data_IF_766716767349
#
_entry.id   IF_766716767349
#
_cell.length_a   1.000
_cell.length_b   1.000
_cell.length_c   1.000
_cell.angle_alpha   90.00
_cell.angle_beta   90.00
_cell.angle_gamma   90.00
#
_symmetry.space_group_name_H-M   'P 1'
#
loop_
_entity.id
_entity.type
_entity.pdbx_description
1 polymer ?
#
# COMPACT_ATOMS: atom_id res chain seq x y z
N UNK A 1 7.87 -2.97 -9.06
CA UNK A 1 6.14 -2.61 -8.03
C UNK A 1 5.76 -2.04 -9.19
N UNK A 2 4.57 -1.87 -9.40
CA UNK A 2 3.46 -0.80 -10.02
C UNK A 2 1.94 -1.34 -8.78
N UNK A 3 2.24 -0.01 -7.86
CA UNK A 3 0.95 -0.04 -7.03
C UNK A 3 -0.68 0.47 -7.70
N UNK A 4 -1.20 0.66 -6.83
CA UNK A 4 -2.95 1.27 -7.30
C UNK A 4 -2.71 2.67 -7.82
N UNK A 5 -2.09 3.55 -7.70
CA UNK A 5 -1.70 4.68 -7.89
C UNK A 5 -1.37 5.19 -9.57
N UNK A 6 -0.85 3.68 -9.50
CA UNK A 6 -0.86 3.98 -11.76
C UNK A 6 -0.10 4.93 -12.28
N UNK A 7 1.03 4.98 -11.43
CA UNK A 7 2.09 6.72 -11.67
C UNK A 7 3.45 5.45 -12.65
N UNK A 8 3.99 4.59 -12.08
CA UNK A 8 4.47 3.75 -12.83
C UNK A 8 5.41 2.63 -12.60
N UNK A 9 6.58 2.02 -12.63
CA UNK A 9 6.99 1.15 -11.89
C UNK A 9 8.33 1.20 -11.26
N UNK A 10 8.15 1.29 -10.20
CA UNK A 10 9.45 1.13 -9.13
C UNK A 10 10.31 -0.15 -8.51
N UNK A 11 11.65 -0.16 -9.41
CA UNK A 11 12.77 -1.16 -9.17
C UNK A 11 13.63 -0.93 -7.97
N UNK A 12 13.95 -1.85 -7.55
CA UNK A 12 14.55 -1.87 -6.65
C UNK A 12 15.75 -2.86 -6.29
N UNK A 13 17.07 -2.53 -5.96
CA UNK A 13 17.92 -3.65 -6.11
C UNK A 13 18.40 -4.10 -4.98
N UNK A 14 18.51 -4.95 -4.10
CA UNK A 14 18.79 -5.43 -2.37
C UNK A 14 19.15 -6.48 -2.50
N UNK A 15 20.06 -6.78 -2.14
CA UNK A 15 20.65 -8.24 -1.14
C UNK A 15 20.39 -8.49 -0.18
N UNK A 16 19.34 -9.63 -0.08
CA UNK A 16 18.44 -10.47 1.14
C UNK A 16 19.32 -11.11 2.08
N UNK A 17 20.79 -11.29 1.49
CA UNK A 17 21.89 -12.14 2.08
C UNK A 17 22.61 -11.18 3.16
N UNK A 18 22.66 -9.93 3.01
CA UNK A 18 23.22 -9.16 3.55
C UNK A 18 22.25 -8.24 4.70
N UNK A 19 21.28 -8.14 4.48
CA UNK A 19 20.25 -7.71 5.02
C UNK A 19 19.17 -7.13 4.16
N UNK A 20 18.23 -5.94 4.68
CA UNK A 20 17.16 -5.14 4.20
C UNK A 20 17.67 -3.72 3.24
N UNK A 21 19.20 -3.13 3.87
CA UNK A 21 19.37 -1.95 2.78
C UNK A 21 19.00 -2.00 1.35
N UNK A 22 18.66 -1.62 0.56
CA UNK A 22 18.27 -1.11 -0.99
C UNK A 22 19.62 -0.74 -1.51
N UNK A 23 20.46 -1.28 -2.76
CA UNK A 23 21.51 -0.73 -2.94
C UNK A 23 21.32 0.40 -3.91
N UNK A 24 19.48 0.09 -4.91
CA UNK A 24 19.62 1.05 -5.35
C UNK A 24 18.34 0.96 -5.98
N UNK A 25 17.94 2.14 -6.79
CA UNK A 25 16.47 2.28 -7.16
C UNK A 25 16.36 2.71 -8.68
N UNK A 26 15.02 2.59 -9.18
CA UNK A 26 15.01 3.49 -10.50
C UNK A 26 13.67 3.31 -11.11
N UNK A 27 12.86 4.27 -11.24
CA UNK A 27 11.67 4.61 -11.68
C UNK A 27 11.10 4.95 -12.90
N UNK A 28 9.98 4.06 -13.29
CA UNK A 28 9.92 4.58 -15.46
C UNK A 28 8.01 4.98 -15.39
N UNK A 29 8.01 5.93 -15.54
CA UNK A 29 6.95 6.36 -15.61
C UNK A 29 5.91 5.76 -16.10
N UNK A 30 4.42 5.44 -16.25
CA UNK A 30 3.46 4.72 -17.34
C UNK A 30 3.30 5.95 -18.45
N UNK A 31 3.36 5.28 -19.16
CA UNK A 31 2.78 6.75 -20.51
C UNK A 31 1.22 6.80 -20.40
N UNK A 32 0.99 7.96 -20.26
CA UNK A 32 -0.65 8.63 -20.42
C UNK A 32 -1.81 7.48 -20.82
N UNK A 33 -1.33 7.09 -21.95
CA UNK A 33 -2.42 6.18 -22.99
C UNK A 33 -2.31 5.02 -21.95
N UNK A 34 -1.39 4.25 -21.89
CA UNK A 34 -1.10 2.65 -20.67
C UNK A 34 -1.85 2.66 -19.44
N UNK A 35 -1.76 4.07 -18.96
CA UNK A 35 -2.51 4.46 -17.72
C UNK A 35 -4.02 4.33 -17.99
N UNK A 36 -4.58 5.27 -18.86
CA UNK A 36 -5.56 5.16 -19.30
C UNK A 36 -6.85 3.70 -19.84
N UNK A 37 -5.96 2.63 -20.34
CA UNK A 37 -6.42 1.60 -20.86
C UNK A 37 -6.02 0.65 -19.26
N UNK A 38 -5.12 0.70 -18.49
CA UNK A 38 -5.33 -0.05 -16.76
C UNK A 38 -6.22 0.33 -16.52
N UNK A 39 -6.75 1.88 -16.36
CA UNK A 39 -7.76 2.47 -15.62
C UNK A 39 -9.36 1.75 -16.32
N UNK A 40 -9.61 1.27 -17.52
CA UNK A 40 -10.62 1.29 -18.16
C UNK A 40 -10.92 -0.07 -17.87
N UNK A 41 -9.56 -1.25 -18.05
CA UNK A 41 -9.52 -2.52 -17.14
C UNK A 41 -9.84 -3.17 -15.73
N UNK A 42 -10.04 -1.84 -14.94
CA UNK A 42 -11.15 -1.92 -13.72
C UNK A 42 -12.23 -2.16 -13.99
N UNK A 43 -12.86 -1.92 -14.88
CA UNK A 43 -14.25 -2.52 -14.99
C UNK A 43 -14.55 -3.37 -16.28
N UNK A 44 -15.94 -4.14 -16.17
CA UNK A 44 -16.02 -4.76 -17.47
C UNK A 44 -16.03 -4.01 -18.73
N UNK A 45 -15.66 -4.37 -19.98
CA UNK A 45 -15.55 -3.75 -21.03
C UNK A 45 -15.30 -4.81 -22.28
N UNK A 46 -15.52 -3.89 -23.74
CA UNK A 46 -15.58 -4.86 -24.72
C UNK A 46 -14.33 -5.24 -25.26
N UNK A 47 -13.96 -6.12 -25.72
CA UNK A 47 -13.02 -7.05 -26.13
C UNK A 47 -11.54 -6.97 -25.11
N UNK A 48 -12.20 -6.97 -23.95
CA UNK A 48 -11.68 -6.79 -23.04
C UNK A 48 -10.12 -7.51 -22.35
N UNK A 49 -10.24 -8.96 -23.16
CA UNK A 49 -9.30 -9.76 -23.28
C UNK A 49 -7.99 -9.91 -23.91
N UNK A 50 -8.50 -8.93 -25.27
CA UNK A 50 -7.45 -8.86 -26.16
C UNK A 50 -6.82 -7.51 -25.81
N UNK A 51 -7.28 -6.32 -25.45
CA UNK A 51 -6.57 -5.35 -24.50
C UNK A 51 -5.83 -5.67 -23.07
N UNK A 52 -6.03 -6.84 -22.83
CA UNK A 52 -6.09 -6.69 -21.38
C UNK A 52 -4.03 -7.39 -21.70
N UNK A 53 -4.38 -8.29 -22.60
CA UNK A 53 -3.31 -9.33 -22.83
C UNK A 53 -1.74 -8.02 -23.78
N UNK A 54 -2.41 -7.46 -24.50
CA UNK A 54 -1.40 -6.41 -24.99
C UNK A 54 -1.00 -5.19 -23.72
N UNK A 55 -1.88 -5.02 -23.22
CA UNK A 55 -1.66 -3.97 -21.88
C UNK A 55 -0.32 -4.91 -20.56
N UNK A 56 -0.40 -6.07 -20.70
CA UNK A 56 0.44 -7.09 -19.90
C UNK A 56 1.80 -6.90 -20.78
N UNK A 57 1.25 -6.87 -22.29
CA UNK A 57 3.26 -6.65 -23.04
C UNK A 57 3.66 -5.51 -22.56
N UNK A 58 3.08 -4.49 -22.34
CA UNK A 58 3.51 -3.00 -22.16
C UNK A 58 3.72 -2.82 -21.06
N UNK A 59 3.38 -3.58 -19.89
CA UNK A 59 3.69 -3.83 -18.33
C UNK A 59 4.57 -4.72 -18.29
N UNK A 60 5.13 -5.50 -19.29
CA UNK A 60 6.68 -6.37 -19.34
C UNK A 60 7.73 -5.41 -19.27
N UNK A 61 7.06 -4.69 -20.62
CA UNK A 61 8.43 -3.94 -21.48
C UNK A 61 8.90 -2.67 -20.82
N UNK A 62 7.81 -2.27 -19.63
CA UNK A 62 8.04 -1.27 -19.04
C UNK A 62 9.49 -1.45 -17.74
N UNK A 63 8.86 -2.61 -17.23
CA UNK A 63 9.36 -3.64 -15.86
C UNK A 63 10.81 -3.84 -16.40
N UNK A 64 10.96 -4.32 -17.46
CA UNK A 64 12.51 -4.68 -18.39
C UNK A 64 13.32 -3.78 -18.32
N UNK A 65 12.46 -2.21 -18.76
CA UNK A 65 13.19 -0.82 -18.82
C UNK A 65 13.90 -0.73 -17.81
N UNK A 66 12.84 -0.52 -16.41
CA UNK A 66 13.07 -0.11 -15.04
C UNK A 66 14.09 -1.25 -14.67
N UNK A 67 14.16 -2.63 -15.01
CA UNK A 67 15.23 -3.41 -14.41
C UNK A 67 16.51 -3.35 -15.11
N UNK A 68 16.79 -2.97 -16.56
CA UNK A 68 18.09 -3.07 -17.41
C UNK A 68 18.98 -1.61 -17.16
N UNK A 69 18.06 -0.87 -16.66
CA UNK A 69 18.20 0.57 -16.89
C UNK A 69 19.15 0.52 -15.35
N UNK A 70 18.55 0.37 -14.31
CA UNK A 70 19.11 0.13 -12.70
C UNK A 70 19.76 -0.95 -12.72
N UNK A 71 19.88 -1.91 -13.34
CA UNK A 71 21.50 -3.05 -13.25
C UNK A 71 22.99 -2.24 -14.38
N UNK A 72 22.32 -1.71 -15.47
CA UNK A 72 22.97 -0.88 -16.03
C UNK A 72 23.63 0.58 -15.05
N UNK A 73 23.34 1.14 -14.41
CA UNK A 73 23.66 2.28 -13.60
C UNK A 73 24.63 1.43 -12.73
N UNK A 74 23.93 0.75 -12.18
CA UNK A 74 24.79 -0.23 -11.00
C UNK A 74 26.40 -1.05 -11.43
N UNK A 75 25.96 -1.30 -12.91
CA UNK A 75 27.11 -2.17 -13.35
C UNK A 75 27.09 -3.74 -13.34
N UNK A 76 25.88 -3.99 -12.98
CA UNK A 76 25.40 -5.18 -12.39
C UNK A 76 25.44 -6.25 -13.51
N UNK A 77 25.83 -7.23 -13.88
CA UNK A 77 25.29 -8.27 -15.04
C UNK A 77 23.86 -9.10 -14.50
N UNK A 78 23.13 -9.41 -15.99
CA UNK A 78 21.93 -10.01 -15.26
C UNK A 78 21.57 -11.39 -14.19
N UNK A 79 23.41 -11.79 -14.92
CA UNK A 79 23.46 -13.26 -14.17
C UNK A 79 23.79 -13.41 -12.51
N UNK A 80 24.28 -11.95 -12.08
CA UNK A 80 23.99 -11.44 -10.61
C UNK A 80 22.60 -11.55 -10.01
N UNK A 81 21.60 -11.68 -10.40
CA UNK A 81 20.28 -11.52 -10.24
C UNK A 81 19.97 -12.82 -9.75
N UNK A 82 19.13 -13.05 -8.61
CA UNK A 82 18.70 -14.11 -8.30
C UNK A 82 17.33 -14.66 -8.69
N UNK A 83 16.37 -13.37 -8.89
CA UNK A 83 14.98 -13.39 -8.97
C UNK A 83 14.53 -11.91 -8.95
N UNK A 84 14.04 -11.71 -10.53
CA UNK A 84 12.90 -10.54 -10.27
C UNK A 84 11.57 -10.85 -9.58
N UNK A 85 11.24 -10.17 -8.30
CA UNK A 85 9.79 -9.95 -8.04
C UNK A 85 9.24 -9.02 -8.73
N UNK A 86 7.74 -9.30 -9.66
CA UNK A 86 7.14 -8.58 -10.60
C UNK A 86 5.69 -8.87 -9.58
N UNK A 87 4.94 -7.71 -9.15
CA UNK A 87 3.96 -7.34 -8.99
C UNK A 87 2.87 -7.24 -9.97
N UNK A 88 3.30 -7.23 -11.13
CA UNK A 88 2.62 -6.64 -12.65
C UNK A 88 1.04 -5.62 -11.63
N UNK A 89 0.55 -5.10 -12.43
CA UNK A 89 -0.69 -4.13 -12.50
C UNK A 89 -2.00 -4.88 -12.31
N UNK A 90 -2.26 -4.71 -10.95
CA UNK A 90 -3.90 -4.75 -10.83
C UNK A 90 -4.89 -3.97 -11.30
N UNK A 91 -5.93 -5.15 -11.51
CA UNK A 91 -6.84 -4.65 -12.58
C UNK A 91 -7.91 -4.95 -11.92
N UNK A 92 -8.27 -6.29 -11.14
CA UNK A 92 -9.17 -7.08 -10.82
C UNK A 92 -8.83 -7.83 -9.30
N UNK A 93 -9.47 -7.47 -8.56
CA UNK A 93 -9.51 -8.20 -7.29
C UNK A 93 -10.83 -8.37 -6.34
N UNK A 94 -11.53 -9.67 -6.46
CA UNK A 94 -12.79 -10.14 -6.22
C UNK A 94 -12.01 -11.88 -5.48
N UNK A 95 -11.20 -11.34 -4.52
CA UNK A 95 -11.05 -12.60 -3.73
C UNK A 95 -12.17 -13.89 -3.21
N UNK A 96 -13.30 -13.05 -2.67
CA UNK A 96 -14.29 -13.85 -2.59
C UNK A 96 -15.52 -13.34 -2.94
N UNK A 97 -16.04 -14.91 -4.05
CA UNK A 97 -17.41 -14.53 -4.86
C UNK A 97 -18.60 -15.56 -4.53
N UNK A 98 -19.52 -14.76 -3.96
CA UNK A 98 -21.20 -15.38 -3.71
C UNK A 98 -20.70 -16.45 -2.77
N UNK A 99 -19.13 -16.36 -1.69
CA UNK A 99 -18.90 -17.02 -0.22
C UNK A 99 -17.82 -18.63 -1.31
N UNK A 100 -17.80 -18.61 -2.73
CA UNK A 100 -16.86 -19.18 -3.13
C UNK A 100 -15.16 -18.46 -3.58
N UNK A 101 -14.67 -19.20 -3.93
CA UNK A 101 -12.94 -18.70 -3.86
C UNK A 101 -13.17 -17.54 -5.27
N UNK A 102 -13.07 -16.65 -5.09
CA UNK A 102 -12.96 -15.64 -6.20
C UNK A 102 -11.52 -15.62 -6.96
N UNK A 103 -10.85 -14.34 -7.28
CA UNK A 103 -10.08 -14.75 -8.22
C UNK A 103 -8.98 -13.24 -8.21
N UNK A 104 -8.22 -12.72 -8.47
CA UNK A 104 -7.23 -11.29 -8.29
C UNK A 104 -6.30 -11.53 -9.87
N UNK A 105 -6.32 -10.69 -10.31
CA UNK A 105 -5.69 -10.55 -11.95
C UNK A 105 -4.98 -8.92 -11.96
N UNK A 106 -3.23 -9.54 -11.57
CA UNK A 106 -2.20 -8.82 -11.98
C UNK A 106 -1.90 -8.59 -13.29
N UNK A 107 -1.83 -7.68 -14.15
CA UNK A 107 -1.50 -8.02 -15.75
C UNK A 107 0.19 -7.68 -15.59
N UNK A 108 0.71 -8.72 -16.26
CA UNK A 108 2.06 -8.91 -16.43
C UNK A 108 2.15 -10.20 -17.65
N UNK A 109 2.84 -9.92 -18.61
CA UNK A 109 3.24 -10.93 -19.58
C UNK A 109 4.93 -11.69 -18.78
N UNK A 110 5.46 -12.09 -17.51
CA UNK A 110 5.67 -12.57 -16.90
C UNK A 110 7.20 -13.31 -17.68
N UNK A 111 6.80 -14.24 -18.87
CA UNK A 111 7.44 -14.41 -19.97
C UNK A 111 8.45 -13.54 -20.44
N UNK A 112 7.50 -12.96 -21.26
CA UNK A 112 8.42 -11.47 -22.23
C UNK A 112 9.33 -10.84 -21.04
N UNK A 113 9.23 -10.52 -19.68
CA UNK A 113 10.20 -10.12 -18.69
C UNK A 113 11.25 -10.63 -18.54
N UNK A 114 10.97 -12.09 -18.66
CA UNK A 114 12.18 -12.61 -18.69
C UNK A 114 12.86 -12.81 -19.79
N UNK A 115 12.52 -13.27 -21.12
CA UNK A 115 12.98 -12.93 -22.36
C UNK A 115 14.25 -11.64 -22.50
N UNK A 116 13.59 -10.52 -21.55
CA UNK A 116 14.03 -9.19 -21.77
C UNK A 116 15.33 -8.66 -21.16
N UNK A 117 15.02 -9.72 -19.74
CA UNK A 117 15.89 -9.11 -18.65
C UNK A 117 17.15 -10.43 -18.77
N UNK A 118 16.86 -11.90 -19.56
CA UNK A 118 17.23 -12.60 -18.88
C UNK A 118 17.73 -13.10 -17.44
N UNK A 119 16.48 -12.71 -16.39
CA UNK A 119 16.32 -13.26 -15.32
C UNK A 119 15.54 -13.68 -14.90
N UNK A 120 15.12 -14.77 -14.07
CA UNK A 120 13.72 -15.47 -13.52
C UNK A 120 12.77 -14.58 -13.18
N UNK A 121 11.93 -14.97 -13.11
CA UNK A 121 10.63 -13.79 -12.79
C UNK A 121 9.86 -14.80 -11.62
N UNK A 122 9.59 -13.92 -10.56
CA UNK A 122 8.76 -14.49 -9.71
C UNK A 122 7.62 -13.39 -9.83
N UNK A 123 6.12 -13.93 -10.10
CA UNK A 123 4.97 -13.53 -10.42
C UNK A 123 3.88 -13.83 -9.80
N UNK A 124 2.88 -13.68 -9.88
CA UNK A 124 0.96 -13.83 -9.56
C UNK A 124 1.70 -14.60 -7.69
N UNK A 125 2.46 -13.45 -7.00
CA UNK A 125 1.81 -13.77 -5.90
C UNK A 125 0.13 -14.14 -5.14
N UNK A 126 -0.58 -13.19 -5.62
CA UNK A 126 -1.51 -13.12 -4.67
C UNK A 126 -2.49 -14.38 -4.92
N UNK A 127 -2.64 -15.50 -6.13
CA UNK A 127 -3.41 -16.13 -6.50
C UNK A 127 -3.30 -17.04 -5.84
N UNK A 128 -2.04 -17.14 -4.82
CA UNK A 128 -2.28 -18.24 -4.32
C UNK A 128 -2.70 -18.59 -2.69
N UNK A 129 -2.68 -16.72 -2.44
CA UNK A 129 -3.43 -17.08 -1.39
C UNK A 129 -4.75 -16.74 -1.01
N UNK A 130 -5.61 -16.28 -2.38
CA UNK A 130 -6.75 -16.76 -2.43
C UNK A 130 -7.08 -17.56 -2.80
N UNK A 131 -6.76 -18.72 -3.92
CA UNK A 131 -6.84 -20.27 -3.60
C UNK A 131 -7.06 -20.93 -2.34
N UNK A 132 -6.23 -20.38 -1.35
CA UNK A 132 -6.53 -20.63 0.76
C UNK A 132 -7.02 -20.04 0.84
N UNK A 133 -8.51 -19.53 -0.11
CA UNK A 133 -9.83 -18.56 0.90
C UNK A 133 -8.70 -17.67 1.45
N UNK A 134 -7.60 -16.72 1.22
CA UNK A 134 -7.13 -15.78 1.81
C UNK A 134 -7.88 -14.55 1.19
N UNK A 135 -8.09 -13.39 1.11
CA UNK A 135 -7.90 -11.92 0.89
C UNK A 135 -6.83 -11.88 -0.35
N UNK A 136 -5.95 -12.34 -0.56
CA UNK A 136 -4.53 -11.92 -1.15
C UNK A 136 -4.17 -10.53 -1.23
N UNK A 137 -4.53 -10.20 -0.03
CA UNK A 137 -4.21 -8.76 0.45
C UNK A 137 -4.40 -8.42 1.43
N UNK A 138 -3.73 -7.58 2.25
CA UNK A 138 -2.25 -7.47 1.90
C UNK A 138 -1.64 -7.89 2.23
N UNK A 139 -0.30 -8.56 1.48
CA UNK A 139 0.70 -8.97 1.81
C UNK A 139 1.76 -8.50 2.10
N UNK A 140 1.93 -7.32 2.46
CA UNK A 140 3.20 -7.00 2.87
C UNK A 140 3.34 -6.75 4.28
N UNK A 141 2.17 -7.21 5.09
CA UNK A 141 2.24 -7.53 7.18
C UNK A 141 3.60 -8.37 7.11
N UNK A 142 3.40 -9.23 6.30
CA UNK A 142 4.53 -10.49 6.44
C UNK A 142 5.84 -9.97 6.09
N UNK A 143 6.15 -8.98 5.17
CA UNK A 143 7.43 -8.33 4.66
C UNK A 143 7.92 -7.92 6.17
N UNK A 144 6.59 -6.85 6.21
CA UNK A 144 7.04 -5.73 7.81
C UNK A 144 7.45 -6.69 8.78
N UNK A 145 6.66 -7.64 8.96
CA UNK A 145 7.47 -9.11 10.11
C UNK A 145 8.86 -9.27 9.81
N UNK A 146 9.18 -9.66 8.33
CA UNK A 146 10.80 -10.19 8.64
C UNK A 146 11.35 -8.30 8.77
N UNK A 147 11.40 -7.67 8.61
CA UNK A 147 12.15 -6.47 8.30
C UNK A 147 12.36 -6.11 9.80
N UNK A 148 10.64 -6.02 10.38
CA UNK A 148 10.98 -4.47 11.94
C UNK A 148 10.55 -5.51 12.95
N UNK A 149 10.12 -6.43 12.78
CA UNK A 149 9.72 -7.16 13.72
C UNK A 149 11.20 -7.70 14.87
N UNK A 150 10.89 -6.94 16.34
CA UNK A 150 12.02 -6.69 17.35
C UNK A 150 11.43 -8.31 18.01
N UNK A 151 12.47 -8.77 19.05
CA UNK A 151 12.87 -9.54 20.09
C UNK A 151 11.41 -9.57 21.15
N UNK A 152 11.72 -8.39 22.09
CA UNK A 152 10.96 -7.69 23.24
C UNK A 152 9.82 -6.94 23.07
N UNK A 153 10.04 -6.00 21.88
CA UNK A 153 8.79 -4.91 21.56
C UNK A 153 7.55 -5.10 20.63
N UNK A 154 6.54 -4.69 20.82
CA UNK A 154 6.05 -4.72 19.53
C UNK A 154 6.03 -3.51 18.30
N UNK A 155 5.95 -3.37 17.37
CA UNK A 155 6.29 -2.62 16.43
C UNK A 155 5.02 -2.53 15.67
N UNK A 156 4.78 -1.31 15.51
CA UNK A 156 3.35 -0.85 14.84
C UNK A 156 3.82 -0.09 13.48
N UNK A 157 3.42 -0.67 12.16
CA UNK A 157 3.67 -0.03 10.78
C UNK A 157 2.77 0.63 9.70
N UNK A 158 3.01 1.96 10.10
CA UNK A 158 1.76 2.77 8.87
C UNK A 158 2.06 2.92 7.43
N UNK A 159 1.51 2.42 6.77
CA UNK A 159 1.91 2.10 5.38
C UNK A 159 0.56 3.50 4.81
N UNK A 160 0.97 4.56 4.46
CA UNK A 160 0.52 5.61 3.93
C UNK A 160 0.55 5.79 2.46
N UNK A 161 -0.17 4.57 1.79
CA UNK A 161 -0.26 5.15 0.18
C UNK A 161 -1.39 5.47 -0.26
N UNK A 162 -2.34 4.92 -1.52
CA UNK A 162 -3.39 5.35 -1.58
C UNK A 162 -4.67 5.68 -0.43
N UNK A 163 -4.48 4.35 0.21
CA UNK A 163 -5.28 3.93 1.34
C UNK A 163 -4.14 3.95 2.54
N UNK A 164 -4.20 3.87 3.66
CA UNK A 164 -4.03 3.48 4.86
C UNK A 164 -3.82 2.20 5.03
N UNK A 165 -2.50 1.39 5.53
CA UNK A 165 -2.51 0.31 6.17
C UNK A 165 -1.96 -0.06 7.22
N UNK A 166 -2.29 -0.71 8.58
CA UNK A 166 -1.50 -1.10 9.57
C UNK A 166 -0.95 -2.77 9.82
N UNK A 167 0.37 -2.61 9.67
CA UNK A 167 0.92 -3.88 10.32
C UNK A 167 1.16 -4.25 11.83
N UNK A 168 0.87 -5.01 12.22
CA UNK A 168 1.01 -4.78 13.79
C UNK A 168 1.69 -6.30 14.47
N UNK A 169 3.21 -6.08 14.40
CA UNK A 169 3.91 -7.06 14.81
C UNK A 169 4.59 -7.39 16.23
N UNK A 170 3.68 -8.06 16.85
CA UNK A 170 4.21 -8.54 17.91
C UNK A 170 5.44 -8.71 18.51
N UNK A 171 5.80 -8.90 19.46
CA UNK A 171 7.43 -9.62 20.18
C UNK A 171 7.73 -11.05 19.24
N UNK A 172 8.80 -11.32 18.92
CA UNK A 172 8.98 -12.52 18.65
C UNK A 172 9.66 -13.50 19.75
N UNK A 173 9.79 -12.51 21.15
CA UNK A 173 9.59 -13.33 22.07
C UNK A 173 8.54 -14.09 22.61
N UNK A 174 7.15 -14.11 22.06
CA UNK A 174 6.01 -14.72 22.09
C UNK A 174 5.76 -15.72 21.34
N UNK A 175 7.06 -16.01 20.91
CA UNK A 175 6.73 -17.82 19.63
C UNK A 175 6.11 -18.27 19.37
N UNK A 176 5.12 -19.31 19.77
CA UNK A 176 3.85 -20.04 18.83
C UNK A 176 2.76 -18.79 18.93
N UNK A 177 3.05 -18.18 20.35
CA UNK A 177 1.90 -17.49 20.25
C UNK A 177 1.67 -16.16 19.58
N UNK A 178 2.53 -15.77 18.62
CA UNK A 178 2.47 -14.35 18.13
C UNK A 178 1.70 -14.53 16.87
N UNK A 179 0.82 -13.59 16.74
CA UNK A 179 0.31 -13.62 15.63
C UNK A 179 0.59 -12.12 15.44
N UNK A 180 0.62 -12.06 13.75
CA UNK A 180 0.70 -10.52 12.97
C UNK A 180 -0.77 -10.64 12.50
N UNK A 181 -0.92 -8.96 12.87
CA UNK A 181 -1.91 -8.31 12.57
C UNK A 181 -1.93 -7.78 11.42
N UNK A 182 -2.66 -7.52 10.31
CA UNK A 182 -2.78 -6.12 9.39
C UNK A 182 -3.71 -6.29 8.54
N UNK A 183 -4.60 -4.80 8.72
CA UNK A 183 -5.66 -4.54 7.51
C UNK A 183 -5.89 -3.00 7.13
N UNK A 184 -6.64 -2.87 6.27
CA UNK A 184 -6.67 -1.43 6.03
C UNK A 184 -7.44 -0.05 7.03
N UNK A 185 -6.78 0.82 7.42
CA UNK A 185 -7.36 1.69 8.50
C UNK A 185 -8.08 2.60 7.45
N UNK A 186 -8.47 3.23 6.37
CA UNK A 186 -9.34 3.78 6.03
C UNK A 186 -8.37 4.73 4.63
N UNK A 187 -8.81 5.98 4.52
CA UNK A 187 -8.17 6.70 3.38
C UNK A 187 -6.99 7.36 3.84
N UNK A 188 -5.77 7.97 2.64
CA UNK A 188 -4.47 8.17 2.79
C UNK A 188 -4.48 9.31 2.09
N UNK A 189 -3.61 8.69 0.82
CA UNK A 189 -3.43 9.64 -0.05
C UNK A 189 -4.79 10.06 -1.39
N UNK A 190 -5.12 8.62 -0.88
CA UNK A 190 -6.17 8.76 -2.08
C UNK A 190 -7.19 9.76 -2.26
N UNK A 191 -7.66 10.39 -0.91
CA UNK A 191 -8.54 11.98 -1.02
C UNK A 191 -7.75 12.89 -0.93
N UNK A 192 -6.98 13.30 -0.37
CA UNK A 192 -5.96 14.17 -0.11
C UNK A 192 -5.53 14.50 -1.44
N UNK A 193 -4.93 13.74 -2.75
CA UNK A 193 -4.75 14.20 -3.54
C UNK A 193 -5.87 14.28 -4.70
N UNK A 194 -6.68 13.42 -4.65
CA UNK A 194 -7.92 14.24 -5.32
C UNK A 194 -8.74 15.32 -5.16
N UNK A 195 -8.17 15.60 -4.34
CA UNK A 195 -9.06 17.04 -3.35
C UNK A 195 -8.37 18.10 -4.14
N UNK A 196 -6.68 18.01 -3.66
CA UNK A 196 -5.76 18.78 -4.13
C UNK A 196 -5.63 19.17 -6.01
N UNK A 197 -5.67 17.98 -6.40
CA UNK A 197 -5.56 18.32 -7.75
C UNK A 197 -7.06 18.70 -8.55
N UNK A 198 -8.24 18.15 -8.20
CA UNK A 198 -9.94 19.20 -7.84
C UNK A 198 -9.18 20.50 -7.88
N UNK A 199 -9.08 21.33 -7.06
CA UNK A 199 -8.93 22.68 -6.33
C UNK A 199 -8.04 23.23 -6.91
N UNK A 200 -6.57 22.72 -7.42
CA UNK A 200 -5.67 22.95 -7.53
C UNK A 200 -4.29 22.92 -8.93
N UNK A 201 -5.01 21.84 -9.49
CA UNK A 201 -4.24 21.45 -10.45
C UNK A 201 -3.07 20.36 -10.44
N UNK A 202 -2.69 20.79 -8.87
CA UNK A 202 -1.60 20.16 -8.44
C UNK A 202 -1.69 18.28 -8.18
N UNK A 203 -1.04 17.29 -8.60
CA UNK A 203 -1.71 15.86 -7.81
C UNK A 203 -1.27 15.63 -6.95
N UNK A 204 -0.66 16.90 -5.95
CA UNK A 204 -0.65 15.99 -4.31
C UNK A 204 -0.32 17.49 -3.91
N UNK A 205 -0.29 17.75 -2.25
CA UNK A 205 -0.52 18.66 -1.84
C UNK A 205 1.14 18.66 -1.09
N UNK A 206 1.87 19.11 -1.80
CA UNK A 206 3.63 18.93 -1.08
C UNK A 206 3.81 19.30 0.15
N UNK A 207 4.03 18.65 1.71
CA UNK A 207 4.47 18.84 2.60
C UNK A 207 3.30 19.08 3.50
N UNK A 208 1.93 18.31 3.05
CA UNK A 208 0.94 19.30 3.37
C UNK A 208 0.68 21.05 3.74
N UNK A 209 1.86 21.45 2.69
CA UNK A 209 0.95 23.26 3.15
C UNK A 209 0.01 24.01 2.67
N UNK A 210 -0.65 22.61 2.12
CA UNK A 210 -2.25 23.59 1.12
C UNK A 210 -2.82 23.36 2.62
N UNK A 211 -2.73 22.08 2.83
CA UNK A 211 -4.01 21.73 4.15
C UNK A 211 -3.54 22.31 5.76
N UNK A 212 -2.20 22.95 6.00
CA UNK A 212 -1.69 23.51 7.01
C UNK A 212 -2.20 25.18 6.49
N UNK A 213 -2.50 25.16 6.11
CA UNK A 213 -3.51 27.12 5.51
C UNK A 213 -4.87 27.61 6.14
N UNK A 214 -5.77 25.73 6.03
CA UNK A 214 -6.99 25.52 6.41
C UNK A 214 -7.18 25.54 7.82
N UNK A 215 -8.26 25.61 7.90
CA UNK A 215 -8.66 25.21 9.57
C UNK A 215 -9.50 23.54 9.47
N UNK A 216 -9.56 22.78 10.54
CA UNK A 216 -10.62 21.30 10.42
C UNK A 216 -11.64 21.81 10.18
N UNK A 217 -12.58 21.37 10.02
CA UNK A 217 -13.84 21.79 9.95
C UNK A 217 -14.67 20.34 10.58
N UNK A 218 -14.99 20.65 12.01
CA UNK A 218 -15.32 19.61 13.08
C UNK A 218 -16.46 18.82 12.10
N UNK A 219 -17.77 19.63 12.18
CA UNK A 219 -18.81 18.93 11.64
C UNK A 219 -18.84 17.77 10.52
N UNK A 220 -17.68 18.61 9.26
CA UNK A 220 -17.41 17.58 8.08
C UNK A 220 -16.64 16.56 8.37
N UNK A 221 -15.43 16.84 9.50
CA UNK A 221 -14.86 15.35 10.53
C UNK A 221 -15.68 14.63 11.23
N UNK A 222 -16.56 14.81 11.84
CA UNK A 222 -17.38 14.07 12.33
C UNK A 222 -18.23 13.37 11.51
N UNK A 223 -18.57 13.67 10.37
CA UNK A 223 -19.23 13.23 9.41
C UNK A 223 -18.99 12.47 8.39
N UNK A 224 -17.08 12.70 8.04
CA UNK A 224 -16.49 11.57 7.79
C UNK A 224 -15.94 10.12 8.25
N UNK A 225 -15.98 10.51 9.93
CA UNK A 225 -15.56 9.66 10.70
C UNK A 225 -16.75 8.84 11.23
N UNK A 226 -18.05 9.47 10.74
CA UNK A 226 -18.91 7.93 10.84
C UNK A 226 -19.32 7.24 9.71
N UNK A 227 -18.07 7.12 8.94
CA UNK A 227 -18.51 6.20 7.76
C UNK A 227 -18.15 4.75 8.80
N UNK A 228 -19.52 3.86 7.89
CA UNK A 228 -18.98 2.07 9.14
C UNK A 228 -18.14 1.54 8.48
N UNK A 229 -17.54 1.95 7.78
CA UNK A 229 -16.10 0.93 7.29
C UNK A 229 -15.20 1.06 8.39
N UNK A 230 -14.71 2.64 9.25
CA UNK A 230 -14.22 2.35 10.59
C UNK A 230 -14.36 1.34 11.38
N UNK A 231 -15.31 1.64 11.96
CA UNK A 231 -15.91 0.68 13.24
C UNK A 231 -15.98 -0.99 12.70
N UNK A 232 -15.75 -1.09 11.53
CA UNK A 232 -15.31 -3.10 11.25
C UNK A 232 -14.64 -3.39 11.89
N UNK A 233 -14.24 -4.68 12.94
CA UNK A 233 -13.52 -5.37 13.02
C UNK A 233 -12.47 -5.86 12.02
N UNK A 234 -10.96 -6.20 12.11
CA UNK A 234 -10.16 -6.81 11.69
C UNK A 234 -10.79 -8.27 11.36
N UNK A 235 -10.53 -8.76 10.74
CA UNK A 235 -10.00 -8.49 9.01
C UNK A 235 -11.00 -7.35 7.88
N UNK A 236 -10.16 -6.60 7.29
CA UNK A 236 -11.05 -5.62 7.12
C UNK A 236 -10.07 -5.08 5.65
N UNK A 237 -10.30 -4.64 4.78
CA UNK A 237 -10.12 -4.27 3.49
C UNK A 237 -10.56 -3.45 2.49
N UNK A 238 -10.15 -1.91 2.00
CA UNK A 238 -10.75 -0.98 1.14
C UNK A 238 -9.75 -0.70 0.18
N UNK A 239 -10.42 0.13 -0.50
CA UNK A 239 -9.87 0.64 -2.12
C UNK A 239 -10.69 1.96 -2.39
N UNK A 240 -10.49 2.54 -3.54
CA UNK A 240 -11.09 3.03 -3.99
C UNK A 240 -12.31 2.87 -4.73
N UNK A 241 -13.41 1.67 -4.35
CA UNK A 241 -14.32 1.52 -4.59
C UNK A 241 -15.00 2.52 -3.45
N UNK A 242 -14.97 2.58 -2.58
CA UNK A 242 -15.11 3.34 -1.48
C UNK A 242 -14.96 4.43 -1.45
N UNK A 243 -13.41 4.71 -1.14
CA UNK A 243 -12.80 5.68 -0.96
C UNK A 243 -12.47 6.44 -2.35
N UNK A 244 -13.36 7.25 -2.86
CA UNK A 244 -13.11 8.11 -3.83
C UNK A 244 -13.60 9.52 -3.83
N UNK A 245 -13.54 10.37 -4.98
CA UNK A 245 -14.02 11.76 -5.00
C UNK A 245 -15.30 11.92 -5.50
N UNK A 246 -16.41 10.90 -5.56
CA UNK A 246 -17.92 11.09 -5.89
C UNK A 246 -18.31 10.74 -3.99
N UNK A 247 -17.83 9.82 -3.39
CA UNK A 247 -17.93 9.44 -1.82
C UNK A 247 -17.76 10.89 -1.00
N UNK A 248 -16.24 11.48 -1.79
CA UNK A 248 -16.44 12.68 -0.78
C UNK A 248 -17.26 13.66 -0.72
N UNK A 249 -17.51 14.25 -2.50
CA UNK A 249 -18.66 14.64 -2.72
C UNK A 249 -20.11 14.60 -2.09
N UNK A 250 -20.53 13.65 -2.05
CA UNK A 250 -21.40 13.15 -1.47
C UNK A 250 -21.65 13.21 0.33
N UNK A 251 -20.56 13.59 1.02
CA UNK A 251 -20.35 13.32 2.25
C UNK A 251 -20.25 14.93 2.16
N UNK A 252 -19.79 15.89 1.93
CA UNK A 252 -19.86 16.99 1.55
C UNK A 252 -21.47 17.88 1.45
N UNK A 253 -21.73 17.13 0.01
CA UNK A 253 -23.87 17.19 0.47
C UNK A 253 -24.52 16.63 1.35
N UNK A 254 -24.12 15.82 2.05
CA UNK A 254 -24.93 15.31 2.87
C UNK A 254 -24.68 16.35 4.34
N UNK A 255 -23.30 16.72 4.60
CA UNK A 255 -22.69 17.78 5.63
C UNK A 255 -23.60 19.04 5.34
N UNK A 256 -23.42 19.90 4.29
CA UNK A 256 -23.99 21.02 3.96
C UNK A 256 -25.25 21.35 2.78
N UNK A 257 -25.71 20.29 2.68
CA UNK A 257 -26.83 20.33 1.10
C UNK A 257 -26.28 20.81 0.14
N UNK A 258 -27.19 20.35 -1.07
CA UNK A 258 -27.01 20.91 -2.21
C UNK A 258 -27.60 22.27 -2.64
N UNK A 259 -27.86 23.44 -1.55
CA UNK A 259 -27.99 24.37 -2.13
C UNK A 259 -26.43 25.32 -2.04
N UNK A 260 -26.26 26.18 -3.02
CA UNK A 260 -25.04 26.48 -3.33
C UNK A 260 -24.83 27.59 -2.10
N UNK A 261 -25.87 27.95 -1.78
CA UNK A 261 -25.85 29.19 -1.19
C UNK A 261 -25.59 28.79 0.44
N UNK A 262 -25.90 27.79 0.76
CA UNK A 262 -25.64 27.22 1.64
C UNK A 262 -23.65 27.60 2.28
N UNK A 263 -23.58 28.18 3.63
CA UNK A 263 -21.55 28.30 3.95
C UNK A 263 -21.26 27.02 4.16
N UNK A 264 -20.21 26.96 3.30
CA UNK A 264 -19.29 25.85 3.17
C UNK A 264 -18.35 26.09 3.26
N UNK A 265 -17.14 25.01 3.88
CA UNK A 265 -15.67 25.35 4.40
C UNK A 265 -14.88 25.86 2.96
N UNK A 266 -14.07 26.34 3.17
CA UNK A 266 -13.29 26.93 1.62
C UNK A 266 -12.55 25.44 1.49
N UNK A 267 -11.58 25.23 0.08
CA UNK A 267 -10.96 23.94 -0.22
C UNK A 267 -10.05 23.25 0.22
N UNK A 268 -9.29 24.75 1.26
CA UNK A 268 -7.92 24.47 2.20
C UNK A 268 -8.68 23.93 3.39
N UNK A 269 -9.57 24.32 3.92
CA UNK A 269 -10.49 23.41 4.99
C UNK A 269 -10.99 22.50 4.84
N UNK A 270 -11.63 22.16 3.95
CA UNK A 270 -11.81 20.46 3.04
C UNK A 270 -10.29 19.88 3.30
N UNK A 271 -9.30 20.33 2.54
CA UNK A 271 -8.09 19.60 2.80
C UNK A 271 -7.41 19.29 3.83
N UNK A 272 -7.72 20.16 4.78
CA UNK A 272 -7.13 20.36 6.73
C UNK A 272 -7.75 19.33 6.84
N UNK A 273 -8.99 19.23 6.81
CA UNK A 273 -10.33 18.04 7.18
C UNK A 273 -9.66 16.61 7.19
N UNK A 274 -9.09 16.37 5.40
CA UNK A 274 -9.10 15.19 5.38
C UNK A 274 -7.75 14.63 5.77
N UNK A 275 -6.87 15.88 5.95
CA UNK A 275 -5.20 15.43 6.74
C UNK A 275 -5.68 14.82 8.02
N UNK A 276 -6.37 15.89 8.53
CA UNK A 276 -7.00 15.21 10.01
C UNK A 276 -7.67 13.96 10.13
N UNK A 277 -8.24 13.49 9.07
CA UNK A 277 -8.82 12.36 8.98
C UNK A 277 -8.20 11.04 8.67
N UNK A 278 -7.26 11.60 8.31
CA UNK A 278 -6.12 9.99 7.75
C UNK A 278 -5.32 10.13 9.19
N UNK A 279 -5.49 11.25 9.74
CA UNK A 279 -4.10 10.82 10.83
C UNK A 279 -5.10 9.88 11.99
N UNK A 280 -6.28 10.51 11.92
CA UNK A 280 -7.15 9.84 13.13
C UNK A 280 -7.59 8.86 12.89
N UNK A 281 -8.00 8.25 11.40
CA UNK A 281 -8.28 6.48 11.45
C UNK A 281 -7.06 6.19 11.33
N UNK A 282 -5.79 6.48 11.68
CA UNK A 282 -4.45 5.66 11.47
C UNK A 282 -4.42 5.37 12.92
N UNK A 283 -4.32 6.54 13.75
CA UNK A 283 -4.18 6.79 15.32
C UNK A 283 -5.62 5.84 15.67
N UNK A 284 -6.61 5.29 15.50
CA UNK A 284 -7.61 4.73 16.14
C UNK A 284 -7.62 3.17 16.10
N UNK A 285 -6.49 3.15 14.37
CA UNK A 285 -6.36 1.87 14.34
C UNK A 285 -5.44 1.29 15.44
N UNK A 286 -4.18 2.31 15.13
CA UNK A 286 -3.33 1.93 16.40
C UNK A 286 -3.67 1.73 18.12
N UNK A 287 -4.77 2.40 18.20
CA UNK A 287 -5.74 2.23 19.25
C UNK A 287 -5.93 1.05 19.89
N UNK A 288 -6.92 0.67 18.45
CA UNK A 288 -7.80 -0.33 18.84
C UNK A 288 -6.87 -1.57 19.29
N UNK A 289 -5.69 -1.34 18.49
CA UNK A 289 -4.79 -3.18 18.63
C UNK A 289 -3.90 -3.15 19.63
N UNK A 290 -3.24 -1.76 19.89
CA UNK A 290 -2.87 -1.57 21.22
C UNK A 290 -3.53 -1.90 22.47
N UNK A 291 -4.83 -1.88 22.53
CA UNK A 291 -6.00 -2.50 23.64
C UNK A 291 -6.09 -4.34 23.74
N UNK A 292 -5.50 -4.98 22.75
CA UNK A 292 -5.94 -5.96 21.98
C UNK A 292 -4.59 -7.00 22.24
N UNK A 293 -3.29 -6.38 22.46
CA UNK A 293 -2.59 -7.36 21.77
C UNK A 293 -1.08 -6.37 22.97
N UNK A 294 0.06 -7.02 22.89
CA UNK A 294 0.99 -6.30 23.68
C UNK A 294 1.44 -5.17 23.13
N UNK A 295 1.22 -3.87 23.99
CA UNK A 295 1.43 -2.58 23.38
C UNK A 295 2.72 -2.13 22.67
N UNK A 296 2.64 -1.27 21.48
CA UNK A 296 4.10 -1.20 20.61
C UNK A 296 4.39 -0.32 21.24
N UNK A 297 6.08 -0.29 21.00
CA UNK A 297 6.59 0.98 21.65
C UNK A 297 7.49 2.13 19.93
N UNK A 298 7.28 1.28 19.05
CA UNK A 298 7.31 2.19 17.67
C UNK A 298 6.23 1.79 16.72
N UNK A 299 6.21 3.24 16.60
CA UNK A 299 4.80 3.12 15.38
C UNK A 299 6.37 3.61 13.95
N UNK A 300 6.28 3.16 13.12
CA UNK A 300 6.69 3.39 11.49
C UNK A 300 5.72 3.93 10.56
N UNK A 301 6.27 4.70 10.03
CA UNK A 301 5.63 5.52 8.89
C UNK A 301 6.12 5.04 7.79
N UNK A 302 5.28 4.66 6.43
CA UNK A 302 6.10 4.03 5.62
C UNK A 302 5.37 4.69 4.08
N UNK A 303 5.35 4.64 3.04
CA UNK A 303 4.97 4.94 1.85
C UNK A 303 4.50 6.76 1.47
N UNK A 304 4.05 6.77 0.31
CA UNK A 304 4.27 8.18 0.17
C UNK A 304 3.84 9.29 1.38
N UNK A 305 2.64 9.14 1.82
CA UNK A 305 2.46 10.00 2.71
C UNK A 305 3.43 10.19 4.19
N UNK A 306 4.05 9.30 4.32
CA UNK A 306 5.35 10.06 5.15
C UNK A 306 6.00 10.96 4.83
N UNK A 307 6.28 11.61 3.26
CA UNK A 307 6.96 12.18 3.39
C UNK A 307 6.10 13.74 3.11
N UNK A 308 4.71 13.63 3.55
CA UNK A 308 3.99 14.89 4.19
C UNK A 308 4.30 15.44 5.43
N UNK A 309 5.30 16.26 5.75
CA UNK A 309 5.97 16.78 7.20
C UNK A 309 4.49 16.79 7.92
N UNK A 310 3.46 17.93 7.60
CA UNK A 310 2.46 18.36 8.63
C UNK A 310 1.58 17.12 9.01
N UNK A 311 1.58 15.80 7.95
CA UNK A 311 0.46 14.99 8.72
C UNK A 311 1.40 14.27 9.39
N UNK A 312 2.76 14.12 9.29
CA UNK A 312 3.25 13.46 10.15
C UNK A 312 3.32 14.22 10.95
N UNK A 313 3.59 15.35 11.61
CA UNK A 313 3.39 16.48 12.90
C UNK A 313 2.30 16.41 13.52
N UNK A 314 0.94 16.31 12.64
CA UNK A 314 0.12 16.04 13.10
C UNK A 314 -0.44 14.36 14.12
N UNK A 315 -0.23 12.97 12.83
CA UNK A 315 0.37 12.06 13.86
C UNK A 315 1.00 11.89 15.28
N UNK A 316 2.34 12.47 15.28
CA UNK A 316 2.78 12.66 16.29
C UNK A 316 2.06 13.56 17.37
N UNK A 317 1.46 14.98 17.30
CA UNK A 317 0.75 15.39 18.54
C UNK A 317 -0.22 14.58 18.78
N UNK A 318 -0.89 14.11 17.87
CA UNK A 318 -2.13 12.98 18.64
C UNK A 318 -1.74 11.92 19.17
N UNK A 319 -0.36 11.16 19.22
CA UNK A 319 -0.33 10.21 19.56
C UNK A 319 0.39 10.76 20.99
N UNK A 320 1.21 11.82 20.98
CA UNK A 320 1.50 12.70 22.51
C UNK A 320 0.27 12.92 23.66
N UNK A 321 -0.62 13.26 22.74
CA UNK A 321 -2.32 13.88 23.12
C UNK A 321 -2.89 12.53 23.61
N UNK A 322 -2.55 11.08 23.00
CA UNK A 322 -3.31 10.07 24.00
C UNK A 322 -2.75 9.11 25.22
N UNK A 323 -3.16 9.38 26.56
CA UNK A 323 -2.25 8.47 27.23
C UNK A 323 -2.01 6.88 27.10
N UNK A 324 -2.64 6.75 26.11
CA UNK A 324 -2.25 5.03 25.79
C UNK A 324 -1.40 5.15 24.91
N UNK A 325 -0.84 5.91 23.88
CA UNK A 325 0.10 6.13 22.68
C UNK A 325 1.30 7.12 23.19
N UNK A 326 1.22 8.04 24.29
CA UNK A 326 2.39 9.00 24.31
C UNK A 326 3.67 8.43 24.50
N UNK A 327 3.44 7.30 24.61
CA UNK A 327 4.91 6.44 24.81
C UNK A 327 6.13 5.97 23.14
N UNK A 328 4.33 5.85 22.53
CA UNK A 328 5.08 5.46 20.92
C UNK A 328 6.43 6.67 20.40
N UNK A 329 7.39 6.11 20.02
CA UNK A 329 8.39 6.34 19.31
C UNK A 329 7.93 6.61 17.84
N UNK A 330 7.39 7.55 17.29
CA UNK A 330 6.62 7.97 16.24
C UNK A 330 7.63 8.52 14.79
N UNK A 331 7.82 7.49 13.96
CA UNK A 331 9.41 7.34 12.87
C UNK A 331 9.26 7.32 11.48
N UNK A 332 9.85 7.66 10.66
CA UNK A 332 9.59 6.97 8.99
C UNK A 332 10.42 6.24 8.61
N UNK A 333 9.91 5.35 7.86
CA UNK A 333 11.15 4.38 7.30
C UNK A 333 12.20 4.40 7.40
N UNK A 334 12.53 5.57 6.73
CA UNK A 334 13.57 6.79 6.38
C UNK A 334 14.79 7.10 7.06
N UNK A 335 14.02 6.46 8.30
CA UNK A 335 15.04 6.77 9.74
C UNK A 335 15.69 5.64 10.03
N UNK A 336 15.26 4.67 9.72
CA UNK A 336 15.43 3.10 9.95
C UNK A 336 16.37 2.67 8.24
N UNK A 337 17.09 3.73 7.71
CA UNK A 337 18.06 3.56 6.15
C UNK A 337 17.27 3.19 5.03
N UNK A 338 15.65 3.30 5.34
CA UNK A 338 14.73 2.36 4.22
C UNK A 338 13.66 3.72 3.53
N UNK A 339 13.90 4.05 2.20
CA UNK A 339 13.33 5.20 1.33
C UNK A 339 11.93 4.70 1.83
N UNK A 340 11.08 5.64 1.82
CA UNK A 340 9.37 5.39 2.54
C UNK A 340 8.79 5.13 1.65
N UNK A 341 8.88 4.84 -0.30
CA UNK A 341 8.55 4.09 -1.15
C UNK A 341 8.73 3.13 -1.33
N UNK A 342 9.94 2.74 -1.25
CA UNK A 342 10.44 1.37 -1.21
C UNK A 342 10.18 -0.11 -0.75
N UNK A 343 9.68 0.13 0.35
CA UNK A 343 9.03 -0.69 1.14
C UNK A 343 8.49 -1.63 0.52
N UNK A 344 7.19 -1.13 -0.31
CA UNK A 344 6.42 -2.23 -1.80
C UNK A 344 7.44 -2.77 -2.59
N UNK A 345 8.42 -1.90 -3.29
CA UNK A 345 9.11 -2.60 -4.30
C UNK A 345 9.80 -3.81 -3.07
N UNK A 346 10.52 -3.30 -2.57
CA UNK A 346 11.32 -4.33 -1.46
C UNK A 346 10.59 -5.70 -1.34
N UNK A 347 9.18 -5.88 -0.29
CA UNK A 347 8.33 -6.21 -0.28
C UNK A 347 8.19 -7.63 -1.65
N UNK A 348 8.03 -7.17 -3.02
CA UNK A 348 7.97 -8.31 -3.72
C UNK A 348 9.73 -8.47 -3.84
N UNK A 349 10.65 -7.74 -3.50
CA UNK A 349 12.44 -8.54 -4.09
C UNK A 349 12.22 -9.69 -2.91
N UNK A 350 11.61 -9.48 -1.81
CA UNK A 350 11.61 -10.69 -0.39
C UNK A 350 10.45 -11.59 -0.77
N UNK A 351 9.64 -11.75 -1.27
CA UNK A 351 8.33 -12.55 -1.62
C UNK A 351 9.43 -13.77 -3.29
N UNK A 352 9.72 -12.83 -3.65
CA UNK A 352 10.33 -13.33 -4.64
C UNK A 352 11.56 -14.26 -3.78
N UNK A 353 12.55 -13.81 -3.12
CA UNK A 353 13.45 -14.76 -2.23
C UNK A 353 12.52 -16.21 -2.05
N UNK A 354 11.45 -15.66 -1.37
CA UNK A 354 10.77 -16.91 -0.31
C UNK A 354 10.27 -17.62 -0.97
N UNK A 355 9.67 -17.70 -2.61
CA UNK A 355 9.79 -18.07 -3.86
C UNK A 355 10.66 -19.29 -4.21
N UNK A 356 12.04 -18.17 -4.49
CA UNK A 356 12.94 -19.14 -5.30
C UNK A 356 13.23 -20.46 -3.85
N UNK A 357 13.24 -20.01 -2.77
CA UNK A 357 13.17 -20.59 -1.50
C UNK A 357 12.46 -21.94 -1.03
N UNK A 358 11.31 -21.62 -1.64
CA UNK A 358 10.09 -22.47 -1.31
C UNK A 358 10.04 -22.57 -0.29
N UNK A 359 10.38 -21.24 0.55
CA UNK A 359 9.43 -20.55 1.84
C UNK A 359 8.05 -20.32 2.01
N UNK A 360 7.34 -20.63 3.40
CA UNK A 360 6.29 -19.32 2.98
C UNK A 360 5.98 -18.06 3.02
N UNK A 361 5.22 -17.13 2.54
CA UNK A 361 5.58 -15.65 2.67
C UNK A 361 4.28 -14.92 3.15
N UNK A 362 3.07 -16.20 3.12
CA UNK A 362 1.67 -15.20 3.36
C UNK A 362 1.71 -15.02 5.11
N UNK A 363 1.07 -14.42 5.54
CA UNK A 363 0.05 -14.58 6.84
C UNK A 363 -1.61 -14.77 7.04
N UNK A 364 -1.56 -15.81 7.27
CA UNK A 364 -3.04 -16.58 7.59
C UNK A 364 -3.52 -15.48 8.69
N UNK A 365 -3.29 -14.79 9.30
CA UNK A 365 -3.73 -14.15 10.47
C UNK A 365 -4.19 -12.67 10.24
N UNK A 366 -3.55 -12.20 8.49
CA UNK A 366 -4.27 -11.01 7.75
C UNK A 366 -4.46 -10.97 6.61
N UNK A 367 -4.78 -12.91 5.88
CA UNK A 367 -5.12 -12.66 4.60
C UNK A 367 -6.61 -13.37 4.81
N UNK A 368 -6.59 -14.06 6.24
CA UNK A 368 -7.66 -15.28 6.16
C UNK A 368 -7.44 -16.25 5.35
N UNK A 369 -6.65 -17.01 5.19
CA UNK A 369 -6.12 -18.00 4.23
C UNK A 369 -5.95 -19.17 4.93
N UNK A 370 -6.32 -20.49 4.69
CA UNK A 370 -6.07 -21.49 5.01
C UNK A 370 -5.05 -22.13 5.31
N UNK A 371 -3.87 -21.14 5.96
CA UNK A 371 -2.64 -21.63 6.26
C UNK A 371 -1.67 -21.22 5.81
N UNK A 372 -0.12 -21.43 5.79
CA UNK A 372 0.55 -20.83 5.04
C UNK A 372 0.80 -21.49 3.71
N UNK A 373 1.17 -20.63 2.92
CA UNK A 373 2.24 -20.63 1.36
C UNK A 373 3.15 -20.14 0.90
N UNK A 374 3.81 -21.11 0.12
CA UNK A 374 4.57 -20.26 -0.68
C UNK A 374 3.61 -19.14 -1.99
N UNK A 375 3.83 -18.16 -1.93
CA UNK A 375 3.15 -17.67 -2.34
C UNK A 375 4.29 -17.54 -4.24
N UNK A 376 3.06 -16.52 -5.17
CA UNK A 376 3.66 -17.07 -6.54
C UNK A 376 3.77 -18.03 -7.38
N UNK A 377 4.23 -17.72 -8.59
CA UNK A 377 4.67 -18.62 -9.91
C UNK A 377 5.92 -18.33 -10.03
N UNK A 378 6.83 -19.39 -11.14
CA UNK A 378 8.18 -18.95 -11.51
C UNK A 378 8.51 -19.00 -12.98
N UNK A 379 8.66 -18.01 -13.57
CA UNK A 379 9.33 -18.18 -15.08
C UNK A 379 11.13 -18.32 -15.24
N UNK A 380 11.58 -19.28 -15.66
CA UNK A 380 13.06 -19.36 -15.66
C UNK A 380 13.45 -18.88 -16.88
N UNK A 381 14.68 -17.90 -16.80
CA UNK A 381 15.62 -17.63 -17.47
C UNK A 381 16.49 -18.50 -18.58
#
# INVERSE_FOLDING_TARGET
>A
MSGTSMDGVDAVLVDLGAGFAPEAEYHVPYPPELKRILLELNTPGPNELHVSALAANEVARLYAQAVNTLLKHQGRPARDIVALGAHGQTVRHQPALGGEVGYTTQLLNAALLCELTGIDVAYDFRARDVAARGQGAPLVPAFHDALFAQHEASVAVLNWGGICNLSWLPPRSLGSERVVVGFDCGPANVLLDAWCEEHTGLPFDRDGLWAAQGQIHHALLDQLLAEPYFHRPPPKSTGRDLFHRGWLHAQLESCFGADPRTPRPSACDVQATLMELTARTSLDAVRAQSQRSVAAQSLIVCGGGANNTALMKRLSALCQSDPLLAHLQVSTSAQWGLGVHLIEAMAFAWLACQRVRGECANAPSVTGALGHRVLGALVKA
#
